data_IF_895029903211
#
_entry.id   IF_895029903211
#
_cell.length_a   1.000
_cell.length_b   1.000
_cell.length_c   1.000
_cell.angle_alpha   90.00
_cell.angle_beta   90.00
_cell.angle_gamma   90.00
#
_symmetry.space_group_name_H-M   'P 1'
#
loop_
_entity.id
_entity.type
_entity.pdbx_description
1 polymer ?
#
# COMPACT_ATOMS: atom_id res chain seq x y z
N UNK A 1 -2.29 -3.59 20.92
CA UNK A 1 -1.79 -2.78 22.17
C UNK A 1 0.14 -3.42 22.58
N UNK A 2 -0.29 -4.67 22.59
CA UNK A 2 1.25 -5.07 23.11
C UNK A 2 2.46 -4.71 22.00
N UNK A 3 2.22 -5.01 21.40
CA UNK A 3 3.12 -4.75 20.01
C UNK A 3 4.25 -2.97 20.22
N UNK A 4 2.99 -2.05 20.80
CA UNK A 4 2.81 -0.95 20.57
C UNK A 4 3.58 -0.16 22.33
N UNK A 5 3.22 -1.02 23.02
CA UNK A 5 3.84 -0.91 24.30
C UNK A 5 5.09 -1.19 24.51
N UNK A 6 5.86 -1.76 23.61
CA UNK A 6 7.20 -1.80 23.13
C UNK A 6 7.99 -0.98 23.10
N UNK A 7 7.94 -0.42 22.20
CA UNK A 7 8.31 1.01 22.00
C UNK A 7 7.80 2.68 22.13
N UNK A 8 6.33 2.49 22.67
CA UNK A 8 6.03 3.62 22.68
C UNK A 8 5.49 4.09 23.64
N UNK A 9 6.99 4.62 24.46
CA UNK A 9 7.04 5.39 25.86
C UNK A 9 7.99 7.07 26.05
N UNK A 10 7.61 7.70 26.60
CA UNK A 10 7.69 9.05 26.59
C UNK A 10 9.48 9.44 26.39
N UNK A 11 10.14 9.64 26.12
CA UNK A 11 11.54 10.01 25.89
C UNK A 11 12.28 10.06 26.90
N UNK A 12 11.61 11.12 27.98
CA UNK A 12 12.59 11.21 29.08
C UNK A 12 11.99 10.13 30.57
N UNK A 13 11.01 10.09 30.35
CA UNK A 13 10.09 9.31 31.86
C UNK A 13 10.20 8.13 31.73
N UNK A 14 10.26 7.28 30.30
CA UNK A 14 9.68 5.92 30.48
C UNK A 14 8.26 6.19 29.93
N UNK A 15 7.48 6.39 30.09
CA UNK A 15 6.01 6.25 30.92
C UNK A 15 5.55 5.60 29.56
N UNK A 16 4.12 4.68 29.47
CA UNK A 16 3.55 3.89 28.14
C UNK A 16 2.87 5.14 27.92
N UNK A 17 2.11 5.47 26.71
CA UNK A 17 1.28 6.48 26.17
C UNK A 17 0.02 5.70 26.45
N UNK A 18 -0.60 7.00 27.32
CA UNK A 18 -2.13 6.62 27.99
C UNK A 18 -3.51 6.11 27.06
N UNK A 19 -3.64 5.22 27.52
CA UNK A 19 -4.92 3.95 26.47
C UNK A 19 -6.00 5.05 26.53
N UNK A 20 -6.49 6.49 26.55
CA UNK A 20 -7.00 7.21 26.25
C UNK A 20 -6.56 7.81 24.48
N UNK A 21 -5.49 7.92 24.33
CA UNK A 21 -4.73 8.23 23.27
C UNK A 21 -4.22 7.23 22.50
N UNK A 22 -4.16 6.05 22.99
CA UNK A 22 -3.75 4.78 21.99
C UNK A 22 -4.94 4.86 21.42
N UNK A 23 -6.60 4.71 22.07
CA UNK A 23 -7.30 4.76 21.68
C UNK A 23 -7.83 6.00 19.94
N UNK A 24 -7.63 6.89 20.09
CA UNK A 24 -7.71 8.70 19.71
C UNK A 24 -6.80 7.63 18.53
N UNK A 25 -5.08 7.54 18.45
CA UNK A 25 -4.85 6.64 17.33
C UNK A 25 -5.42 5.91 16.90
N UNK A 26 -6.07 4.97 17.13
CA UNK A 26 -6.50 4.17 16.56
C UNK A 26 -7.84 3.98 15.75
N UNK A 27 -8.82 5.23 16.29
CA UNK A 27 -9.88 5.82 15.38
C UNK A 27 -9.07 6.70 14.28
N UNK A 28 -8.08 7.38 14.22
CA UNK A 28 -7.87 7.76 13.23
C UNK A 28 -6.75 7.22 12.33
N UNK A 29 -6.71 6.09 12.49
CA UNK A 29 -5.83 4.81 11.60
C UNK A 29 -5.83 5.22 10.20
N UNK A 30 -7.23 5.24 10.21
CA UNK A 30 -8.26 5.16 8.38
C UNK A 30 -8.10 6.29 7.68
N UNK A 31 -7.70 7.99 8.43
CA UNK A 31 -7.83 8.89 8.04
C UNK A 31 -7.62 9.38 6.92
N UNK A 32 -8.21 9.72 6.11
CA UNK A 32 -7.87 10.02 5.05
C UNK A 32 -7.07 8.62 4.03
N UNK A 33 -7.35 7.40 4.23
CA UNK A 33 -6.75 6.35 3.72
C UNK A 33 -6.79 6.54 2.42
N UNK A 34 -8.40 6.52 1.65
CA UNK A 34 -8.83 6.36 0.38
C UNK A 34 -8.36 7.25 -0.40
N UNK A 35 -8.28 8.64 0.13
CA UNK A 35 -7.29 9.68 -0.53
C UNK A 35 -5.91 9.69 -0.59
N UNK A 36 -4.99 9.01 0.37
CA UNK A 36 -4.05 8.22 -0.01
C UNK A 36 -3.72 7.24 -0.71
N UNK A 37 -4.91 6.41 -1.05
CA UNK A 37 -4.74 5.20 -2.12
C UNK A 37 -4.78 5.35 -3.35
N UNK A 38 -6.35 6.68 -3.54
CA UNK A 38 -5.94 7.18 -4.89
C UNK A 38 -4.90 7.83 -5.67
N UNK A 39 -4.25 8.68 -5.20
CA UNK A 39 -2.92 9.26 -4.73
C UNK A 39 -2.26 7.87 -5.44
N UNK A 40 -1.95 7.02 -4.35
CA UNK A 40 -0.64 5.98 -5.13
C UNK A 40 -0.96 5.21 -6.40
N UNK A 41 -2.48 5.67 -6.66
CA UNK A 41 -3.02 5.08 -7.90
C UNK A 41 -3.00 6.17 -9.15
N UNK A 42 -3.31 7.19 -8.85
CA UNK A 42 -2.57 8.56 -9.81
C UNK A 42 -0.79 8.29 -10.26
N UNK A 43 -0.50 8.05 -9.11
CA UNK A 43 1.17 7.97 -9.61
C UNK A 43 1.53 6.72 -10.57
N UNK A 44 0.63 5.68 -10.05
CA UNK A 44 0.75 4.23 -10.92
C UNK A 44 0.76 4.20 -12.45
N UNK A 45 -0.68 5.04 -12.32
CA UNK A 45 -1.74 5.24 -13.94
C UNK A 45 -0.59 5.83 -14.74
N UNK A 46 0.24 7.25 -13.74
CA UNK A 46 0.54 8.16 -14.83
C UNK A 46 1.69 7.72 -15.35
N UNK A 47 2.50 6.66 -14.65
CA UNK A 47 3.97 5.80 -14.80
C UNK A 47 3.71 4.70 -15.74
N UNK A 48 2.36 3.92 -15.72
CA UNK A 48 2.01 2.85 -17.11
C UNK A 48 1.89 3.71 -18.13
N UNK A 49 1.07 4.98 -18.13
CA UNK A 49 0.73 5.78 -19.34
C UNK A 49 2.05 6.09 -19.91
N UNK A 50 2.67 7.07 -19.31
CA UNK A 50 3.86 7.67 -19.96
C UNK A 50 5.12 6.70 -20.34
N UNK A 51 4.79 5.44 -19.88
CA UNK A 51 5.72 4.50 -20.33
C UNK A 51 4.93 3.29 -21.45
N UNK A 52 3.89 3.39 -21.37
CA UNK A 52 2.64 2.68 -22.86
C UNK A 52 2.54 3.15 -23.94
N UNK A 53 2.83 4.46 -23.46
CA UNK A 53 1.66 5.23 -24.76
C UNK A 53 2.21 6.00 -25.93
N UNK A 54 2.34 5.87 -27.02
CA UNK A 54 2.82 5.79 -28.12
C UNK A 54 3.03 7.85 -27.97
N UNK A 55 3.88 8.71 -27.54
CA UNK A 55 3.16 9.60 -27.79
C UNK A 55 4.93 10.65 -28.14
N UNK A 56 4.28 12.21 -28.18
CA UNK A 56 5.62 13.48 -28.74
C UNK A 56 5.86 13.92 -27.51
N UNK A 57 6.62 12.76 -26.58
CA UNK A 57 7.34 13.38 -25.34
C UNK A 57 7.63 14.71 -25.43
N UNK A 58 7.14 15.71 -24.71
CA UNK A 58 7.24 17.19 -24.63
C UNK A 58 7.23 17.62 -23.56
N UNK A 59 7.68 18.34 -22.48
CA UNK A 59 7.11 18.88 -21.34
C UNK A 59 5.25 19.45 -21.04
N UNK A 60 5.18 20.01 -22.27
CA UNK A 60 3.86 19.94 -22.37
C UNK A 60 2.92 18.92 -22.53
N UNK A 61 3.29 18.02 -23.33
CA UNK A 61 2.24 16.59 -23.76
C UNK A 61 2.82 16.18 -22.30
N UNK A 62 3.92 15.54 -21.21
CA UNK A 62 3.57 15.10 -19.98
C UNK A 62 2.70 15.50 -19.16
N UNK A 63 2.47 16.95 -19.12
CA UNK A 63 1.95 17.38 -17.71
C UNK A 63 0.66 17.40 -18.18
N UNK A 64 0.03 17.60 -19.13
CA UNK A 64 -1.49 17.15 -19.68
C UNK A 64 -1.66 15.95 -19.48
N UNK A 65 -1.08 14.98 -19.56
CA UNK A 65 -1.21 13.69 -19.65
C UNK A 65 -1.30 13.41 -17.91
N UNK A 66 -0.50 14.16 -16.87
CA UNK A 66 -0.81 13.92 -15.82
C UNK A 66 -2.50 15.02 -15.02
N UNK A 67 -2.15 15.95 -15.50
CA UNK A 67 -3.71 16.56 -15.50
C UNK A 67 -4.77 15.81 -15.92
N UNK A 68 -4.63 15.15 -16.80
CA UNK A 68 -5.65 14.11 -17.42
C UNK A 68 -5.91 13.08 -16.21
N UNK A 69 -5.17 12.42 -15.76
CA UNK A 69 -4.96 11.64 -14.95
C UNK A 69 -5.59 12.17 -13.61
N UNK A 70 -5.41 13.00 -13.20
CA UNK A 70 -5.27 13.83 -11.80
C UNK A 70 -6.86 14.04 -11.69
N UNK A 71 -7.68 14.75 -13.07
CA UNK A 71 -9.09 15.12 -13.42
C UNK A 71 -9.88 13.44 -12.76
N UNK A 72 -9.18 12.47 -13.29
CA UNK A 72 -10.00 11.31 -12.91
C UNK A 72 -9.90 10.44 -11.40
N UNK A 73 -8.40 10.89 -11.03
CA UNK A 73 -8.07 10.26 -9.13
C UNK A 73 -7.84 11.20 -8.43
N UNK A 74 -8.30 12.97 -9.23
CA UNK A 74 -7.50 13.48 -7.37
C UNK A 74 -8.77 14.18 -6.56
N UNK A 75 -9.07 13.82 -5.93
CA UNK A 75 -10.43 14.77 -5.04
C UNK A 75 -10.09 15.99 -4.80
N UNK A 76 -8.53 16.48 -4.77
CA UNK A 76 -7.66 18.02 -4.35
C UNK A 76 -6.78 18.28 -5.90
N UNK A 77 -7.60 18.87 -6.35
CA UNK A 77 -6.09 19.22 -8.06
C UNK A 77 -5.28 20.51 -6.58
N UNK A 78 -3.66 19.76 -7.43
CA UNK A 78 -2.74 20.36 -7.32
C UNK A 78 -2.31 21.60 -7.46
N UNK A 79 -2.18 22.82 -7.33
CA UNK A 79 -1.96 24.01 -7.77
C UNK A 79 -1.13 24.28 -8.97
N UNK A 80 -1.42 24.91 -10.11
CA UNK A 80 -0.85 24.99 -11.62
C UNK A 80 0.58 24.89 -11.52
N UNK A 81 1.48 25.33 -10.66
CA UNK A 81 2.77 25.26 -10.59
C UNK A 81 3.65 24.04 -10.08
N UNK A 82 2.77 23.03 -10.06
CA UNK A 82 3.39 21.59 -9.36
C UNK A 82 3.92 21.15 -10.43
N UNK A 83 4.82 20.70 -10.15
CA UNK A 83 5.79 19.67 -10.76
C UNK A 83 6.07 18.57 -10.19
N UNK A 84 5.36 17.72 -9.87
CA UNK A 84 5.54 16.74 -8.82
C UNK A 84 6.39 15.75 -10.10
N UNK A 85 6.01 15.46 -11.33
CA UNK A 85 6.80 14.71 -12.06
C UNK A 85 8.38 14.73 -12.57
N UNK A 86 8.61 16.18 -12.10
CA UNK A 86 10.12 16.64 -12.28
C UNK A 86 10.86 15.85 -11.25
N UNK A 87 10.38 15.29 -9.97
CA UNK A 87 10.83 15.20 -8.67
C UNK A 87 10.59 13.38 -8.71
N UNK A 88 9.88 12.96 -9.68
CA UNK A 88 9.32 11.27 -9.45
C UNK A 88 10.14 10.44 -9.73
N UNK A 89 11.76 10.26 -8.41
CA UNK A 89 13.27 9.30 -8.51
C UNK A 89 12.49 8.44 -9.30
N UNK A 90 11.75 7.80 -8.60
CA UNK A 90 11.33 6.23 -8.40
C UNK A 90 11.24 5.32 -9.91
N UNK A 91 11.08 6.60 -10.79
CA UNK A 91 10.39 6.27 -12.24
C UNK A 91 11.70 6.36 -12.90
N UNK A 92 12.13 7.49 -12.98
CA UNK A 92 13.31 8.59 -13.58
C UNK A 92 15.16 8.16 -13.26
N UNK A 93 14.68 7.59 -11.52
CA UNK A 93 16.37 7.32 -11.24
C UNK A 93 16.31 6.21 -10.34
N UNK A 94 15.33 5.43 -10.38
CA UNK A 94 15.01 4.21 -9.51
C UNK A 94 14.68 3.12 -10.12
N UNK A 95 14.35 1.90 -9.77
CA UNK A 95 13.93 0.75 -10.34
C UNK A 95 12.40 0.45 -10.78
N UNK A 96 12.27 1.39 -10.68
CA UNK A 96 10.44 1.28 -10.63
C UNK A 96 9.53 1.94 -12.23
N UNK A 97 10.57 2.07 -13.17
CA UNK A 97 9.71 2.71 -14.72
C UNK A 97 8.68 1.63 -14.72
N UNK A 98 7.73 1.75 -15.48
CA UNK A 98 7.14 0.96 -15.86
C UNK A 98 6.36 -0.44 -14.36
N UNK A 99 6.50 0.17 -13.10
CA UNK A 99 6.92 -0.44 -11.87
C UNK A 99 6.14 -0.27 -10.96
N UNK A 100 5.74 1.23 -10.73
CA UNK A 100 5.28 2.31 -9.73
C UNK A 100 3.66 1.23 -9.25
N UNK A 101 3.10 0.47 -9.61
CA UNK A 101 1.68 -0.61 -9.04
C UNK A 101 2.80 -1.31 -8.30
N UNK A 102 3.81 -1.64 -8.19
CA UNK A 102 4.04 -2.76 -7.59
C UNK A 102 3.98 -2.83 -6.02
N UNK A 103 4.31 -1.91 -5.33
CA UNK A 103 3.91 -0.77 -3.77
C UNK A 103 2.30 -1.67 -3.96
N UNK A 104 1.39 -1.11 -4.96
CA UNK A 104 0.22 -1.60 -4.39
C UNK A 104 -0.11 -3.16 -4.60
N UNK A 105 0.25 -3.83 -5.78
CA UNK A 105 0.40 -4.82 -6.07
C UNK A 105 0.72 -5.80 -5.11
N UNK A 106 2.37 -5.35 -4.09
CA UNK A 106 3.13 -6.24 -2.87
C UNK A 106 1.96 -5.66 -1.91
N UNK A 107 1.27 -4.42 -1.88
CA UNK A 107 0.18 -3.80 -0.25
C UNK A 107 -0.78 -5.25 0.00
N UNK A 108 -1.27 -5.66 -1.62
CA UNK A 108 -2.89 -6.47 -1.53
C UNK A 108 -1.86 -8.08 -1.31
N UNK A 109 -0.79 -8.82 -1.48
CA UNK A 109 -0.87 -9.63 -0.68
C UNK A 109 0.45 -8.98 0.71
N UNK A 110 0.79 -7.76 1.12
CA UNK A 110 0.87 -8.08 2.94
C UNK A 110 -0.12 -7.87 3.77
N UNK A 111 -1.17 -7.37 3.12
CA UNK A 111 -2.31 -7.41 3.93
C UNK A 111 -3.47 -8.33 4.47
N UNK A 112 -2.91 -9.10 3.19
CA UNK A 112 -3.66 -10.53 3.49
C UNK A 112 -2.58 -11.75 4.12
N UNK A 113 -1.35 -11.60 3.29
CA UNK A 113 -0.51 -12.43 4.74
C UNK A 113 -0.51 -11.74 6.04
N UNK A 114 -0.67 -10.71 6.63
CA UNK A 114 -0.74 -10.11 8.04
C UNK A 114 -2.28 -10.99 8.23
N UNK A 115 -3.54 -10.67 7.51
CA UNK A 115 -4.75 -11.33 7.65
C UNK A 115 -4.84 -12.58 8.62
N UNK A 116 -3.52 -13.72 8.01
CA UNK A 116 -3.22 -14.66 8.68
C UNK A 116 -2.90 -14.40 10.17
N UNK A 117 -2.15 -13.60 10.68
CA UNK A 117 -1.72 -13.20 11.95
C UNK A 117 -3.14 -12.69 12.57
N UNK A 118 -4.14 -11.91 12.14
CA UNK A 118 -5.10 -11.56 13.03
C UNK A 118 -6.21 -13.09 13.06
N UNK A 119 -5.99 -13.90 12.12
CA UNK A 119 -7.08 -14.97 12.11
C UNK A 119 -6.63 -15.80 13.53
N UNK A 120 -4.45 -16.60 13.25
CA UNK A 120 -4.12 -16.83 14.31
C UNK A 120 -3.75 -16.47 15.55
N UNK A 121 -3.74 -15.27 15.84
CA UNK A 121 -2.96 -14.49 16.65
C UNK A 121 -1.75 -13.55 16.10
N UNK A 122 -1.90 -12.06 16.72
CA UNK A 122 -0.65 -11.31 15.88
C UNK A 122 0.74 -12.08 16.58
N UNK A 123 1.04 -12.44 17.46
CA UNK A 123 1.90 -13.06 18.05
C UNK A 123 2.16 -14.40 18.27
N UNK A 124 1.67 -15.51 16.65
CA UNK A 124 1.25 -16.80 16.75
C UNK A 124 2.78 -17.26 16.17
N UNK A 125 3.80 -17.60 16.76
CA UNK A 125 4.81 -18.10 16.88
C UNK A 125 4.81 -19.03 15.23
N UNK A 126 4.23 -20.20 15.17
CA UNK A 126 4.00 -21.28 14.28
C UNK A 126 3.73 -20.36 13.03
N UNK A 127 2.51 -19.35 12.78
CA UNK A 127 2.51 -18.55 11.19
C UNK A 127 3.70 -17.39 11.25
N UNK A 128 5.15 -17.28 12.42
CA UNK A 128 5.56 -16.76 12.13
C UNK A 128 6.87 -17.39 11.46
N UNK A 129 6.89 -18.95 11.97
CA UNK A 129 7.88 -19.77 11.69
C UNK A 129 7.45 -19.92 10.00
N UNK A 130 6.34 -20.13 10.13
CA UNK A 130 6.15 -20.73 8.29
C UNK A 130 5.88 -19.09 7.17
N UNK A 131 5.56 -18.03 7.57
CA UNK A 131 6.16 -16.84 7.39
C UNK A 131 7.41 -16.43 6.87
N UNK A 132 8.66 -17.02 7.84
CA UNK A 132 9.97 -16.92 7.50
C UNK A 132 10.24 -17.84 6.73
N UNK A 133 9.83 -19.42 7.08
CA UNK A 133 10.39 -20.05 5.80
C UNK A 133 9.81 -20.38 4.29
N UNK A 134 8.82 -19.98 4.16
CA UNK A 134 8.01 -19.73 2.89
C UNK A 134 7.98 -18.56 1.97
N UNK A 135 8.19 -17.33 2.66
CA UNK A 135 8.37 -16.25 2.15
C UNK A 135 10.07 -15.42 2.25
N UNK A 136 10.07 -15.88 3.17
CA UNK A 136 11.68 -14.50 3.35
C UNK A 136 12.90 -15.19 2.82
N UNK A 137 13.18 -16.69 3.32
CA UNK A 137 13.94 -17.42 3.59
C UNK A 137 14.34 -17.77 1.48
N UNK A 138 13.51 -17.50 0.89
CA UNK A 138 13.32 -18.16 -0.45
C UNK A 138 14.08 -17.34 -1.51
N UNK A 139 13.68 -15.82 -1.44
CA UNK A 139 14.27 -15.15 -1.99
C UNK A 139 13.71 -14.70 -3.41
N UNK A 140 14.41 -15.21 -4.74
CA UNK A 140 13.97 -15.13 -6.08
C UNK A 140 14.13 -16.33 -6.57
N UNK A 141 14.02 -17.70 -5.47
CA UNK A 141 14.43 -18.88 -6.02
C UNK A 141 13.57 -19.83 -6.38
N UNK A 142 12.04 -18.86 -6.67
CA UNK A 142 11.19 -19.71 -6.24
C UNK A 142 9.91 -18.58 -7.04
N UNK A 143 8.74 -18.93 -7.79
CA UNK A 143 8.22 -17.95 -7.98
C UNK A 143 7.02 -17.49 -6.95
N UNK A 144 6.92 -16.25 -6.54
CA UNK A 144 6.40 -15.10 -5.87
C UNK A 144 4.43 -15.98 -4.79
N UNK A 145 3.98 -15.62 -6.48
CA UNK A 145 2.94 -16.48 -6.38
C UNK A 145 2.33 -17.91 -5.73
N UNK A 146 3.41 -18.48 -5.98
CA UNK A 146 3.26 -20.02 -5.32
C UNK A 146 3.80 -19.96 -3.98
N UNK A 147 4.78 -19.26 -3.66
CA UNK A 147 5.10 -19.25 -2.57
C UNK A 147 4.05 -18.32 -1.39
N UNK A 148 3.38 -16.95 -1.65
CA UNK A 148 2.18 -16.64 -1.36
C UNK A 148 0.72 -17.59 -0.74
N UNK A 149 0.70 -18.29 -2.11
CA UNK A 149 -0.20 -19.29 -1.91
C UNK A 149 0.36 -20.58 -1.12
N UNK A 150 0.88 -21.09 -0.98
CA UNK A 150 1.94 -22.19 0.13
C UNK A 150 1.50 -21.70 1.34
N UNK A 151 1.97 -20.27 1.97
CA UNK A 151 2.18 -19.69 3.02
C UNK A 151 0.77 -19.17 3.45
N UNK A 152 -0.79 -18.79 2.12
CA UNK A 152 -1.63 -18.30 2.30
C UNK A 152 -2.36 -19.32 2.85
N UNK A 153 -2.45 -20.53 2.14
CA UNK A 153 -3.19 -21.85 1.73
C UNK A 153 -4.31 -21.05 0.64
N UNK A 154 -3.98 -20.09 0.41
CA UNK A 154 -5.64 -19.98 -0.82
C UNK A 154 -5.07 -18.40 -1.81
N UNK A 155 -5.92 -18.42 -2.81
CA UNK A 155 -5.32 -17.27 -3.94
C UNK A 155 -5.15 -16.15 -3.13
N UNK A 156 -4.37 -14.50 -3.39
CA UNK A 156 -4.56 -13.41 -2.98
C UNK A 156 -5.88 -12.65 -2.98
N UNK A 157 -6.62 -12.21 -1.94
CA UNK A 157 -7.61 -11.43 -2.09
C UNK A 157 -7.49 -9.97 -1.72
N UNK A 158 -8.22 -8.99 -2.16
CA UNK A 158 -7.79 -7.27 -1.74
C UNK A 158 -8.60 -7.23 -0.51
N UNK A 159 -9.44 -8.15 -0.25
CA UNK A 159 -10.54 -7.86 0.95
C UNK A 159 -9.84 -7.25 2.26
N UNK A 160 -8.22 -8.02 2.61
CA UNK A 160 -7.81 -7.21 3.56
C UNK A 160 -7.29 -5.85 3.57
N UNK A 161 -6.82 -5.88 2.52
CA UNK A 161 -6.00 -4.44 2.39
C UNK A 161 -7.24 -3.05 2.29
N UNK A 162 -8.60 -3.45 1.65
CA UNK A 162 -9.76 -3.17 1.67
C UNK A 162 -10.24 -2.60 3.40
N UNK A 163 -10.03 -3.93 4.20
CA UNK A 163 -10.47 -3.56 5.63
C UNK A 163 -9.55 -3.15 6.12
N UNK A 164 -8.23 -2.94 6.09
CA UNK A 164 -7.29 -1.85 6.57
C UNK A 164 -7.10 -0.75 6.65
N UNK A 165 -7.52 -0.52 5.13
CA UNK A 165 -7.84 1.09 4.29
C UNK A 165 -9.49 1.38 5.21
N UNK A 166 -9.97 1.30 5.85
CA UNK A 166 -11.47 1.11 6.07
C UNK A 166 -12.48 1.41 5.24
N UNK A 167 -12.62 0.45 4.20
CA UNK A 167 -13.15 1.08 2.83
C UNK A 167 -13.59 -0.46 2.79
N UNK A 168 -15.25 -0.54 3.24
CA UNK A 168 -16.10 -1.92 3.39
C UNK A 168 -16.44 -2.14 1.93
N UNK A 169 -15.62 -3.33 1.10
CA UNK A 169 -16.64 -4.29 0.21
C UNK A 169 -17.75 -4.24 0.86
N UNK A 170 -18.92 -3.22 0.46
CA UNK A 170 -20.43 -4.50 0.33
C UNK A 170 -20.20 -5.58 -0.69
N UNK A 171 -20.58 -6.33 -0.13
CA UNK A 171 -21.28 -7.62 -1.52
C UNK A 171 -22.05 -7.05 -2.25
N UNK A 172 -21.76 -6.55 -3.49
CA UNK A 172 -22.53 -6.38 -4.45
C UNK A 172 -23.41 -7.65 -5.01
N UNK A 173 -24.59 -7.25 -4.13
CA UNK A 173 -25.81 -8.29 -4.36
C UNK A 173 -26.42 -8.21 -6.10
N UNK A 174 -25.51 -8.43 -7.07
CA UNK A 174 -26.21 -8.23 -8.37
C UNK A 174 -27.40 -9.24 -8.19
N UNK A 175 -28.32 -8.48 -8.15
CA UNK A 175 -29.58 -8.80 -8.68
C UNK A 175 -30.15 -8.25 -9.71
#
# INVERSE_FOLDING_TARGET
RESFDLIGRHHETGDPIPEELFNKMLKAKTFQSAMQMVRQLEFAIFDFRLHFEDSDYSPLSIQQLLDGIRHETAVIIPPEYNRFQNSFTHIFSGGYAAGYYSYKWAEVLSADAFSKFEENGIFDHDTGRQFLTTILEQGGSRDAYELFVEFRGRDPSIVPLLRHAGIESQPQDHK
#
